data_IF_326031486512
#
_entry.id   IF_326031486512
#
_cell.length_a   1.000
_cell.length_b   1.000
_cell.length_c   1.000
_cell.angle_alpha   90.00
_cell.angle_beta   90.00
_cell.angle_gamma   90.00
#
_symmetry.space_group_name_H-M   'P 1'
#
loop_
_entity.id
_entity.type
_entity.pdbx_description
1 polymer ?
#
# COMPACT_ATOMS: atom_id res chain seq x y z
N UNK A 1 -10.94 -15.40 22.86
CA UNK A 1 -9.71 -15.09 22.31
C UNK A 1 -10.50 -14.28 21.09
N UNK A 2 -9.75 -13.19 20.98
CA UNK A 2 -10.30 -12.24 20.56
C UNK A 2 -10.11 -12.82 18.38
N UNK A 3 -10.66 -13.24 17.54
CA UNK A 3 -10.00 -13.57 16.37
C UNK A 3 -9.38 -12.23 15.51
N UNK A 4 -8.22 -12.64 14.85
CA UNK A 4 -7.52 -11.43 14.39
C UNK A 4 -8.47 -10.57 13.68
N UNK A 5 -8.88 -9.55 13.45
CA UNK A 5 -10.03 -9.03 12.76
C UNK A 5 -9.21 -8.70 11.41
N UNK A 6 -10.17 -8.83 10.46
CA UNK A 6 -10.31 -8.93 8.72
C UNK A 6 -10.03 -7.52 8.76
N UNK A 7 -9.08 -6.97 7.86
CA UNK A 7 -9.02 -5.88 7.18
C UNK A 7 -10.47 -5.35 6.39
N UNK A 8 -11.02 -3.91 7.13
CA UNK A 8 -12.11 -3.56 6.65
C UNK A 8 -12.14 -3.21 4.79
N UNK A 9 -11.30 -2.64 4.56
CA UNK A 9 -11.21 -2.41 3.45
C UNK A 9 -10.14 -2.31 2.36
N UNK A 10 -10.02 -2.65 1.57
CA UNK A 10 -9.52 -3.41 0.49
C UNK A 10 -9.80 -2.47 -0.76
N UNK A 11 -8.36 -2.06 -1.60
CA UNK A 11 -8.53 -1.67 -3.07
C UNK A 11 -7.99 -2.55 -3.88
N UNK A 12 -8.68 -2.40 -5.34
CA UNK A 12 -8.50 -3.12 -6.66
C UNK A 12 -8.03 -1.72 -7.31
N UNK A 13 -6.61 -2.10 -7.53
CA UNK A 13 -6.65 -1.46 -9.30
C UNK A 13 -5.94 -1.91 -10.57
N UNK A 14 -6.24 -1.76 -11.59
CA UNK A 14 -5.53 -2.12 -13.01
C UNK A 14 -4.17 -1.67 -13.17
N UNK A 15 -3.43 -1.82 -13.32
CA UNK A 15 -2.56 -1.18 -13.75
C UNK A 15 -1.82 -1.97 -15.10
N UNK A 16 -1.80 -1.34 -15.96
CA UNK A 16 -0.86 -1.78 -17.33
C UNK A 16 0.69 -1.69 -17.45
N UNK A 17 1.52 -2.65 -17.44
CA UNK A 17 2.77 -2.77 -18.04
C UNK A 17 2.77 -1.89 -19.20
N UNK A 18 3.74 -0.62 -19.09
CA UNK A 18 4.26 -0.07 -20.17
C UNK A 18 5.86 -0.56 -20.36
N UNK A 19 5.89 -0.23 -21.86
CA UNK A 19 7.32 -0.26 -22.44
C UNK A 19 8.25 0.12 -21.49
N UNK A 20 8.17 1.43 -20.70
CA UNK A 20 9.84 1.70 -19.75
C UNK A 20 9.63 0.93 -18.34
N UNK A 21 8.14 -0.14 -18.10
CA UNK A 21 8.82 -0.55 -16.72
C UNK A 21 9.33 -2.40 -17.19
N UNK A 22 9.64 -2.39 -18.56
CA UNK A 22 10.91 -3.38 -19.00
C UNK A 22 12.19 -3.41 -19.30
N UNK A 23 12.98 -4.23 -19.06
CA UNK A 23 14.13 -4.45 -19.22
C UNK A 23 14.78 -5.41 -20.00
N UNK A 24 15.94 -5.34 -20.79
CA UNK A 24 16.25 -6.64 -21.87
C UNK A 24 15.83 -7.89 -21.79
N UNK A 25 15.40 -7.95 -20.66
CA UNK A 25 14.60 -9.94 -20.50
C UNK A 25 13.42 -10.04 -21.06
N UNK A 26 12.83 -8.56 -21.27
CA UNK A 26 10.77 -8.57 -21.44
C UNK A 26 10.22 -8.48 -20.73
N UNK A 27 10.78 -8.60 -19.46
CA UNK A 27 9.73 -8.73 -18.43
C UNK A 27 9.66 -7.15 -17.46
N UNK A 28 9.23 -7.70 -16.61
CA UNK A 28 9.50 -5.96 -15.93
C UNK A 28 10.14 -5.88 -15.05
N UNK A 29 11.01 -5.01 -14.93
CA UNK A 29 12.39 -4.23 -14.12
C UNK A 29 11.72 -4.40 -12.55
N UNK A 30 12.65 -5.29 -11.63
CA UNK A 30 11.71 -5.60 -10.59
C UNK A 30 11.45 -4.22 -9.73
N UNK A 31 12.60 -3.35 -9.68
CA UNK A 31 12.07 -1.99 -8.81
C UNK A 31 10.90 -1.16 -9.52
N UNK A 32 10.80 -1.50 -10.65
CA UNK A 32 9.20 -0.77 -11.15
C UNK A 32 8.01 -1.17 -10.29
N UNK A 33 8.21 -2.48 -10.02
CA UNK A 33 7.07 -2.78 -8.96
C UNK A 33 6.92 -2.94 -7.83
N UNK A 34 7.78 -1.94 -7.06
CA UNK A 34 8.01 -1.45 -5.72
C UNK A 34 7.15 -0.01 -6.16
N UNK A 35 7.79 0.96 -7.09
CA UNK A 35 7.24 1.81 -7.32
C UNK A 35 5.42 1.86 -7.71
N UNK A 36 5.66 1.12 -8.07
CA UNK A 36 3.85 0.55 -8.06
C UNK A 36 3.04 0.22 -6.98
N UNK A 37 3.77 -0.34 -6.32
CA UNK A 37 3.04 -0.85 -5.22
C UNK A 37 3.43 0.18 -4.10
N UNK A 38 4.20 1.39 -4.01
CA UNK A 38 4.16 2.32 -3.15
C UNK A 38 3.24 3.59 -3.38
N UNK A 39 2.50 3.25 -4.97
CA UNK A 39 1.83 4.09 -5.17
C UNK A 39 0.22 3.59 -4.93
N UNK A 40 0.26 2.57 -4.94
CA UNK A 40 -0.85 1.20 -4.31
C UNK A 40 -1.59 1.69 -2.83
N UNK A 41 -0.77 2.23 -2.05
CA UNK A 41 -0.53 2.23 -0.65
C UNK A 41 -1.08 3.76 -0.91
N UNK A 42 -0.86 4.58 -1.77
CA UNK A 42 -1.12 5.97 -1.54
C UNK A 42 -2.51 6.13 -2.47
N UNK A 43 -3.18 5.10 -3.46
CA UNK A 43 -4.21 5.03 -3.95
C UNK A 43 -5.13 4.21 -3.11
N UNK A 44 -5.03 3.43 -1.95
CA UNK A 44 -5.52 3.00 -0.96
C UNK A 44 -6.37 3.85 -0.13
N UNK A 45 -5.45 5.06 0.60
CA UNK A 45 -5.91 6.15 1.46
C UNK A 45 -6.83 6.99 0.64
N UNK A 46 -6.56 6.90 -1.14
CA UNK A 46 -7.36 8.03 -1.81
C UNK A 46 -9.01 7.16 -2.04
N UNK A 47 -8.90 5.91 -1.95
CA UNK A 47 -10.22 5.12 -2.09
C UNK A 47 -11.29 4.98 -0.93
N UNK A 48 -10.02 5.15 0.33
CA UNK A 48 -10.72 5.34 1.66
C UNK A 48 -11.21 6.86 2.28
N UNK A 49 -11.30 7.62 1.43
CA UNK A 49 -11.65 8.94 1.47
C UNK A 49 -10.76 10.24 1.89
N UNK A 50 -9.55 9.97 1.55
CA UNK A 50 -8.08 10.99 1.77
C UNK A 50 -7.31 10.81 0.79
N UNK A 51 -7.19 12.00 0.03
CA UNK A 51 -5.91 12.34 -1.01
C UNK A 51 -5.19 12.79 0.05
N UNK A 52 -3.53 12.83 -0.30
CA UNK A 52 -2.67 12.86 -0.28
C UNK A 52 -3.04 14.68 0.66
N UNK A 53 -3.10 15.87 -0.24
CA UNK A 53 -3.68 17.11 0.23
C UNK A 53 -4.33 17.11 1.32
N UNK A 54 -5.68 16.16 1.79
CA UNK A 54 -6.31 16.37 2.76
C UNK A 54 -5.81 15.99 4.40
N UNK A 55 -4.52 14.55 3.72
CA UNK A 55 -4.34 13.94 4.94
C UNK A 55 -3.58 15.08 5.79
N UNK A 56 -2.70 16.10 4.49
CA UNK A 56 -1.30 16.61 4.83
C UNK A 56 -2.74 18.10 6.06
N UNK A 57 -3.64 18.04 5.37
CA UNK A 57 -4.31 19.50 5.93
C UNK A 57 -4.61 19.32 7.23
N UNK A 58 -5.57 17.94 7.06
CA UNK A 58 -6.44 17.23 8.48
C UNK A 58 -5.94 16.77 9.44
N UNK A 59 -4.91 16.01 9.34
CA UNK A 59 -4.19 15.98 10.28
C UNK A 59 -2.54 15.88 10.20
N UNK A 60 -2.23 17.13 9.83
CA UNK A 60 -0.86 17.44 9.29
C UNK A 60 0.60 16.34 9.60
N UNK A 61 0.18 15.78 8.52
CA UNK A 61 1.55 14.59 8.09
C UNK A 61 1.81 14.92 7.04
N UNK A 62 3.38 14.37 6.88
CA UNK A 62 3.77 14.59 5.65
C UNK A 62 3.30 13.69 4.50
N UNK A 63 3.41 12.38 5.34
CA UNK A 63 3.23 11.05 4.64
C UNK A 63 3.34 9.86 5.15
N UNK A 64 3.89 8.73 4.31
CA UNK A 64 4.01 7.41 5.19
C UNK A 64 5.09 6.90 4.95
N UNK A 65 6.38 7.42 5.63
CA UNK A 65 7.57 6.85 4.82
C UNK A 65 7.84 5.34 5.43
N UNK A 66 8.64 4.39 4.10
CA UNK A 66 8.87 2.85 4.46
C UNK A 66 9.99 2.57 5.26
N UNK A 67 9.52 1.44 6.21
CA UNK A 67 10.49 1.42 6.87
C UNK A 67 11.16 0.04 6.34
N UNK A 68 10.41 -1.13 6.04
CA UNK A 68 10.47 -2.22 5.43
C UNK A 68 9.28 -2.82 3.80
N UNK A 69 9.97 -3.60 3.47
CA UNK A 69 9.46 -3.81 1.96
C UNK A 69 9.65 -4.97 1.74
N UNK A 70 9.04 -5.94 1.62
CA UNK A 70 9.68 -7.18 0.90
C UNK A 70 8.86 -7.89 -0.67
N UNK A 71 9.12 -8.48 -1.08
CA UNK A 71 8.03 -8.77 -2.62
C UNK A 71 8.72 -10.08 -2.77
N UNK A 72 7.62 -11.08 -2.86
CA UNK A 72 8.21 -12.48 -3.72
C UNK A 72 7.48 -12.11 -4.98
N UNK A 73 7.96 -12.85 -6.02
CA UNK A 73 8.10 -12.52 -7.61
C UNK A 73 7.55 -13.92 -8.26
N UNK A 74 6.25 -14.27 -8.35
CA UNK A 74 5.82 -15.60 -8.63
C UNK A 74 5.73 -16.21 -9.98
N UNK A 75 5.22 -15.06 -11.07
CA UNK A 75 5.14 -14.88 -12.32
C UNK A 75 4.92 -13.98 -12.75
N UNK A 76 6.40 -13.53 -14.07
CA UNK A 76 6.75 -12.37 -14.43
C UNK A 76 5.56 -11.26 -15.23
N UNK A 77 5.78 -10.31 -15.73
CA UNK A 77 4.57 -9.83 -16.36
C UNK A 77 5.56 -8.82 -17.39
N UNK A 78 4.94 -8.98 -19.00
CA UNK A 78 5.70 -7.87 -19.90
C UNK A 78 4.89 -6.87 -20.31
N UNK A 79 5.66 -6.07 -21.41
CA UNK A 79 4.51 -5.25 -21.56
C UNK A 79 3.40 -5.41 -22.36
N UNK A 80 2.66 -4.95 -21.82
CA UNK A 80 1.55 -4.64 -22.45
C UNK A 80 0.16 -5.65 -21.74
N UNK A 81 0.78 -6.42 -20.66
CA UNK A 81 -0.01 -7.11 -19.85
C UNK A 81 -0.77 -6.45 -18.84
N UNK A 82 -1.86 -6.53 -18.30
CA UNK A 82 -2.82 -5.77 -17.46
C UNK A 82 -2.79 -6.32 -15.68
N UNK A 83 -2.59 -5.85 -15.11
CA UNK A 83 -2.05 -6.86 -13.62
C UNK A 83 -3.38 -6.08 -12.40
N UNK A 84 -3.52 -6.89 -11.75
CA UNK A 84 -4.86 -6.40 -10.96
C UNK A 84 -3.54 -6.05 -9.30
N UNK A 85 -3.22 -4.84 -8.81
CA UNK A 85 -3.01 -4.92 -7.44
C UNK A 85 -3.93 -4.76 -6.59
N UNK A 86 -4.04 -5.84 -5.32
CA UNK A 86 -4.82 -5.61 -4.39
C UNK A 86 -4.55 -4.95 -3.33
N UNK A 87 -4.88 -4.14 -2.22
CA UNK A 87 -4.29 -3.52 -1.16
C UNK A 87 -5.22 -3.27 0.33
N UNK A 88 -4.46 -3.72 1.15
CA UNK A 88 -5.14 -3.58 2.30
C UNK A 88 -4.20 -3.44 3.71
N UNK A 89 -4.57 -2.47 4.31
CA UNK A 89 -3.78 -2.82 5.94
C UNK A 89 -3.72 -3.66 6.94
N UNK A 90 -3.22 -5.17 7.47
CA UNK A 90 -3.09 -5.89 7.79
C UNK A 90 -2.93 -5.78 9.03
N UNK A 91 -2.71 -4.85 9.87
CA UNK A 91 -2.11 -4.47 10.91
C UNK A 91 -2.32 -3.01 11.63
N UNK A 92 -2.10 -2.46 12.77
CA UNK A 92 -2.01 -0.65 13.17
C UNK A 92 -1.27 -1.35 14.27
N UNK A 93 -0.59 -0.38 14.84
CA UNK A 93 0.18 -0.24 16.16
C UNK A 93 -0.09 1.33 16.47
N UNK A 94 0.63 1.94 17.33
CA UNK A 94 0.61 3.18 17.88
C UNK A 94 0.79 4.18 16.02
N UNK A 95 1.74 4.38 16.16
CA UNK A 95 1.98 5.23 14.77
C UNK A 95 2.43 4.14 13.75
N UNK A 96 2.65 3.06 13.71
CA UNK A 96 3.19 1.93 12.32
C UNK A 96 1.91 1.44 11.98
N UNK A 97 2.24 0.81 10.75
CA UNK A 97 1.25 0.10 10.16
C UNK A 97 1.60 -0.97 9.22
N UNK A 98 0.93 -2.00 8.98
CA UNK A 98 1.75 -2.96 7.88
C UNK A 98 0.64 -3.11 6.52
N UNK A 99 1.22 -3.19 5.58
CA UNK A 99 0.40 -3.47 4.22
C UNK A 99 0.58 -4.34 3.42
N UNK A 100 -0.56 -5.24 3.05
CA UNK A 100 -0.32 -6.63 2.47
C UNK A 100 -0.73 -6.05 0.85
N UNK A 101 0.22 -6.82 -0.21
CA UNK A 101 -0.43 -6.19 -1.60
C UNK A 101 -0.35 -7.77 -2.06
N UNK A 102 -1.38 -8.30 -2.78
CA UNK A 102 -1.75 -9.14 -4.07
C UNK A 102 -1.60 -8.66 -5.53
N UNK A 103 -1.17 -8.75 -6.25
CA UNK A 103 -0.74 -8.64 -7.71
C UNK A 103 -1.18 -10.01 -8.08
N UNK A 104 -2.58 -9.32 -9.17
CA UNK A 104 -2.89 -10.74 -9.71
C UNK A 104 -2.56 -10.39 -11.69
N UNK A 105 -2.58 -11.36 -12.13
CA UNK A 105 -3.04 -11.42 -13.71
C UNK A 105 -3.97 -12.07 -14.09
N UNK A 106 -5.13 -11.42 -14.77
CA UNK A 106 -6.01 -12.21 -15.50
C UNK A 106 -5.68 -13.56 -16.38
N UNK A 107 -6.35 -14.52 -16.52
CA UNK A 107 -6.25 -15.61 -16.78
C UNK A 107 -7.25 -16.27 -17.48
N UNK A 108 -7.59 -16.85 -18.58
CA UNK A 108 -8.71 -17.72 -19.13
C UNK A 108 -9.38 -18.85 -17.64
N UNK A 109 -9.02 -18.88 -17.30
CA UNK A 109 -9.12 -19.61 -15.87
C UNK A 109 -9.44 -18.69 -14.43
N UNK A 110 -9.35 -17.30 -15.07
CA UNK A 110 -9.63 -16.48 -13.34
C UNK A 110 -8.12 -15.60 -13.07
N UNK A 111 -7.75 -15.61 -12.16
CA UNK A 111 -6.98 -14.76 -11.93
C UNK A 111 -5.79 -15.40 -11.12
N UNK A 112 -4.67 -15.18 -11.13
CA UNK A 112 -3.02 -16.22 -11.12
C UNK A 112 -2.40 -15.14 -9.93
N UNK A 113 -2.16 -15.33 -8.92
CA UNK A 113 -1.34 -14.65 -8.45
C UNK A 113 0.02 -14.35 -8.55
N UNK A 114 0.29 -13.30 -8.74
CA UNK A 114 1.85 -12.86 -9.62
C UNK A 114 2.90 -12.40 -8.70
N UNK A 115 2.58 -11.58 -7.58
CA UNK A 115 3.19 -11.25 -6.42
C UNK A 115 2.68 -10.92 -5.35
N UNK A 116 3.11 -11.51 -4.41
CA UNK A 116 3.11 -11.15 -3.08
C UNK A 116 3.83 -10.18 -1.87
N UNK A 117 3.70 -9.39 -1.94
CA UNK A 117 4.26 -8.08 -1.14
C UNK A 117 3.79 -7.63 0.87
N UNK A 118 4.37 -7.29 1.23
CA UNK A 118 4.74 -6.67 2.35
C UNK A 118 5.04 -4.97 2.73
N UNK A 119 4.62 -3.97 3.11
CA UNK A 119 5.01 -3.07 3.52
C UNK A 119 4.85 -2.50 5.42
N UNK A 120 5.96 -1.97 5.75
CA UNK A 120 6.03 -1.28 7.48
C UNK A 120 6.44 0.14 6.85
N UNK A 121 5.28 0.86 7.47
CA UNK A 121 5.13 2.45 7.57
C UNK A 121 4.67 2.52 8.71
N UNK A 122 5.30 4.18 8.72
CA UNK A 122 5.24 4.78 9.88
C UNK A 122 4.21 6.14 9.56
N UNK A 123 2.89 6.75 10.31
CA UNK A 123 2.23 7.66 10.08
C UNK A 123 3.05 8.73 10.82
N UNK A 124 3.68 9.69 9.87
CA UNK A 124 4.75 10.56 10.20
C UNK A 124 4.33 11.90 9.50
N UNK A 125 4.35 13.04 10.63
CA UNK A 125 4.30 14.86 10.52
C UNK A 125 5.43 15.31 10.74
N UNK A 126 6.04 16.67 10.59
CA UNK A 126 6.78 17.29 10.68
C UNK A 126 7.58 17.48 12.30
N UNK A 127 8.77 17.53 12.48
CA UNK A 127 9.02 17.57 13.65
C UNK A 127 8.83 18.82 14.38
N UNK A 128 8.51 18.67 15.53
CA UNK A 128 8.66 20.07 16.42
C UNK A 128 9.49 21.43 16.60
N UNK A 129 10.55 20.81 16.17
CA UNK A 129 11.54 21.36 16.15
C UNK A 129 12.78 21.87 15.57
N UNK A 130 12.63 20.73 14.33
CA UNK A 130 12.83 20.84 12.95
C UNK A 130 12.51 20.59 11.59
N UNK A 131 11.62 21.56 10.83
CA UNK A 131 10.50 20.63 9.82
C UNK A 131 11.12 20.04 8.87
N UNK A 132 12.23 20.04 8.80
CA UNK A 132 13.12 19.04 7.88
C UNK A 132 12.91 17.56 8.15
N UNK A 133 12.93 17.34 9.46
CA UNK A 133 12.95 15.80 10.08
C UNK A 133 11.83 15.94 10.18
N UNK A 134 11.22 14.17 10.31
CA UNK A 134 9.63 14.00 10.35
C UNK A 134 10.00 13.54 12.36
N UNK A 135 8.68 13.05 12.28
CA UNK A 135 8.13 12.50 13.60
C UNK A 135 6.98 11.56 13.60
N UNK A 136 7.48 10.69 14.23
CA UNK A 136 6.47 9.47 14.05
C UNK A 136 4.87 10.27 14.84
N UNK A 137 3.82 9.56 14.73
CA UNK A 137 2.50 10.52 15.46
C UNK A 137 1.75 8.59 15.35
N UNK A 138 0.88 8.86 16.63
CA UNK A 138 0.01 8.38 16.37
C UNK A 138 -1.69 8.35 15.07
N UNK A 139 -1.77 7.03 14.92
CA UNK A 139 -2.71 7.11 13.85
C UNK A 139 -3.89 7.52 14.41
N UNK A 140 -4.58 8.33 13.62
CA UNK A 140 -5.58 9.13 14.49
C UNK A 140 -6.88 7.94 14.32
N UNK A 141 -7.88 7.92 15.12
CA UNK A 141 -9.08 6.87 15.19
C UNK A 141 -9.98 6.59 14.25
N UNK A 142 -10.51 8.02 13.58
CA UNK A 142 -11.34 8.08 12.23
C UNK A 142 -10.64 7.10 11.10
N UNK A 143 -9.24 7.27 11.02
CA UNK A 143 -8.45 6.56 9.85
C UNK A 143 -8.11 4.70 10.55
N UNK A 144 -8.05 4.48 11.43
CA UNK A 144 -7.88 3.27 12.23
C UNK A 144 -9.38 2.64 11.83
N UNK A 145 -10.06 3.15 11.87
CA UNK A 145 -12.04 2.49 12.06
C UNK A 145 -12.01 2.34 10.45
N UNK A 146 -12.09 3.04 9.79
CA UNK A 146 -11.94 3.42 8.39
C UNK A 146 -11.23 2.09 7.34
N UNK A 147 -9.51 1.61 7.66
CA UNK A 147 -9.13 0.83 7.40
C UNK A 147 -9.51 -0.75 8.13
N UNK A 148 -9.81 -0.68 9.19
CA UNK A 148 -9.73 -1.91 10.38
C UNK A 148 -11.19 -2.68 10.58
N UNK A 149 -11.63 -1.19 10.55
CA UNK A 149 -12.96 -1.56 11.63
C UNK A 149 -13.21 -1.14 12.67
N UNK A 150 -14.41 -0.87 13.05
CA UNK A 150 -14.36 -0.74 14.96
C UNK A 150 -13.52 -1.87 15.52
N UNK A 151 -13.56 -1.47 16.88
CA UNK A 151 -13.16 -2.42 17.91
C UNK A 151 -14.18 -3.00 18.46
N UNK A 152 -14.43 -4.29 18.33
CA UNK A 152 -15.14 -5.09 19.54
C UNK A 152 -14.89 -4.78 21.00
N UNK A 153 -15.91 -3.81 21.68
CA UNK A 153 -15.90 -3.76 23.14
C UNK A 153 -15.85 -5.46 24.22
#
# INVERSE_FOLDING_TARGET
>A
MSQPREPKFTNRRTVRIEWGDCDPAGIVYYPRYFAMLDAATQYLFEAAGWKKADLRRQFDIVGFPMVDTRAKFLVPSSFGDDIVIETRVTAIRNSSFDIEHRVYKPSPDGEILAIEATEVRVWAGPHPDDPKRLKARPLPEVVVRRLMGARDD
#
